data_IF_921956075199
#
_entry.id   IF_921956075199
#
_cell.length_a   1.000
_cell.length_b   1.000
_cell.length_c   1.000
_cell.angle_alpha   90.00
_cell.angle_beta   90.00
_cell.angle_gamma   90.00
#
_symmetry.space_group_name_H-M   'P 1'
#
loop_
_entity.id
_entity.type
_entity.pdbx_description
1 polymer ?
#
# COMPACT_ATOMS: atom_id res chain seq x y z
N UNK A 1 29.52 -30.12 21.97
CA UNK A 1 28.41 -29.10 22.08
C UNK A 1 28.94 -27.48 21.36
N UNK A 2 30.18 -27.56 22.05
CA UNK A 2 30.40 -26.41 21.69
C UNK A 2 30.76 -25.76 20.17
N UNK A 3 30.79 -26.80 19.38
CA UNK A 3 30.75 -26.32 18.12
C UNK A 3 29.70 -26.59 16.99
N UNK A 4 28.65 -26.73 18.00
CA UNK A 4 27.21 -26.36 17.50
C UNK A 4 26.60 -24.91 18.18
N UNK A 5 26.84 -24.94 19.09
CA UNK A 5 26.45 -23.68 19.71
C UNK A 5 27.23 -22.42 18.59
N UNK A 6 28.57 -22.57 18.30
CA UNK A 6 28.83 -21.29 17.32
C UNK A 6 28.35 -21.28 15.98
N UNK A 7 27.94 -22.66 15.08
CA UNK A 7 27.24 -22.65 14.01
C UNK A 7 25.94 -22.14 13.99
N UNK A 8 25.09 -22.27 15.16
CA UNK A 8 24.04 -21.64 15.27
C UNK A 8 24.35 -20.05 15.77
N UNK A 9 25.59 -19.36 16.39
CA UNK A 9 25.30 -18.20 16.46
C UNK A 9 26.06 -17.16 14.99
N UNK A 10 26.98 -18.11 13.96
CA UNK A 10 27.37 -18.00 12.67
C UNK A 10 26.04 -17.79 11.95
N UNK A 11 25.13 -18.97 12.29
CA UNK A 11 23.48 -18.87 11.25
C UNK A 11 22.99 -17.67 11.35
N UNK A 12 23.08 -16.87 13.06
CA UNK A 12 22.11 -16.19 13.17
C UNK A 12 22.70 -15.14 13.05
N UNK A 13 23.77 -14.78 12.69
CA UNK A 13 24.43 -13.12 12.40
C UNK A 13 24.41 -13.46 10.76
N UNK A 14 24.02 -14.63 10.43
CA UNK A 14 24.06 -14.53 8.85
C UNK A 14 22.28 -14.00 8.47
N UNK A 15 21.48 -13.45 8.85
CA UNK A 15 20.29 -12.87 8.26
C UNK A 15 21.27 -11.46 8.58
N UNK A 16 21.59 -10.88 7.08
CA UNK A 16 22.16 -9.24 6.78
C UNK A 16 20.75 -8.88 6.13
N UNK A 17 20.36 -7.69 6.99
CA UNK A 17 19.47 -6.71 6.12
C UNK A 17 19.34 -6.24 4.47
N UNK A 18 18.81 -7.20 4.01
CA UNK A 18 18.63 -6.69 2.73
C UNK A 18 18.23 -5.01 2.41
N UNK A 19 19.01 -4.27 1.50
CA UNK A 19 18.42 -3.40 1.31
C UNK A 19 17.00 -3.12 0.45
N UNK A 20 16.24 -2.29 1.24
CA UNK A 20 14.87 -2.07 0.59
C UNK A 20 14.32 -1.85 -0.70
N UNK A 21 13.85 -2.50 -1.31
CA UNK A 21 13.80 -2.25 -2.54
C UNK A 21 13.09 -0.65 -2.94
N UNK A 22 13.09 0.32 -3.84
CA UNK A 22 12.64 1.45 -4.03
C UNK A 22 11.75 1.93 -3.96
N UNK A 23 11.04 0.89 -4.43
CA UNK A 23 9.11 0.88 -5.09
C UNK A 23 8.74 0.85 -3.02
N UNK A 24 8.91 0.15 -2.55
CA UNK A 24 8.96 -0.56 -1.23
C UNK A 24 8.73 0.83 -0.38
N UNK A 25 10.02 1.23 -0.25
CA UNK A 25 10.60 2.78 0.08
C UNK A 25 9.68 4.16 -0.25
N UNK A 26 9.13 3.87 -1.28
CA UNK A 26 8.46 4.68 -2.06
C UNK A 26 6.76 4.62 -1.38
N UNK A 27 6.21 3.43 -1.58
CA UNK A 27 4.50 2.93 -1.40
C UNK A 27 4.74 3.13 0.52
N UNK A 28 6.16 2.72 1.34
CA UNK A 28 6.02 2.90 2.73
C UNK A 28 5.88 4.24 2.95
N UNK A 29 6.83 5.50 2.46
CA UNK A 29 6.19 6.43 2.56
C UNK A 29 5.37 7.32 1.88
N UNK A 30 4.62 6.89 1.27
CA UNK A 30 3.21 7.80 0.67
C UNK A 30 2.22 7.02 1.62
N UNK A 31 2.28 6.18 2.48
CA UNK A 31 1.10 5.36 3.12
C UNK A 31 1.54 6.07 4.93
N UNK A 32 2.75 6.44 4.66
CA UNK A 32 3.13 7.08 6.29
C UNK A 32 2.73 8.40 6.16
N UNK A 33 2.74 9.33 4.78
CA UNK A 33 2.57 10.46 4.66
C UNK A 33 0.44 10.87 4.39
N UNK A 34 0.33 9.75 3.79
CA UNK A 34 -1.43 9.56 3.60
C UNK A 34 -1.84 8.05 4.47
N UNK A 35 -2.32 8.84 5.44
CA UNK A 35 -1.99 7.12 6.61
C UNK A 35 -3.73 6.28 5.90
N UNK A 36 -4.60 7.18 5.15
CA UNK A 36 -5.68 6.72 4.63
C UNK A 36 -5.90 7.18 3.10
N UNK A 37 -5.95 5.99 2.25
CA UNK A 37 -5.47 6.15 0.51
C UNK A 37 -6.66 7.50 0.35
N UNK A 38 -8.18 7.65 0.54
CA UNK A 38 -8.32 9.19 0.47
C UNK A 38 -7.72 10.26 0.77
N UNK A 39 -6.89 10.30 1.53
CA UNK A 39 -5.87 12.00 2.02
C UNK A 39 -4.98 12.03 0.53
N UNK A 40 -4.86 10.92 -0.53
CA UNK A 40 -3.67 11.21 -1.61
C UNK A 40 -4.19 12.45 -2.81
N UNK A 41 -3.25 12.71 -3.09
CA UNK A 41 -3.43 13.93 -4.08
C UNK A 41 -4.23 15.49 -3.20
N UNK A 42 -3.35 15.27 -1.71
CA UNK A 42 -3.98 16.61 -0.47
C UNK A 42 -4.98 16.58 -0.77
N UNK A 43 -6.21 15.73 -0.69
CA UNK A 43 -7.95 15.40 -0.56
C UNK A 43 -7.88 15.78 0.97
N UNK A 44 -8.72 16.48 1.07
CA UNK A 44 -9.40 16.70 2.14
C UNK A 44 -10.69 16.19 3.09
N UNK A 45 -11.20 15.43 2.31
CA UNK A 45 -11.98 14.90 2.03
C UNK A 45 -12.20 13.79 1.36
N UNK A 46 -12.98 12.08 1.95
CA UNK A 46 -13.02 11.24 0.53
C UNK A 46 -13.52 12.04 -0.74
N UNK A 47 -12.50 11.46 -1.56
CA UNK A 47 -12.97 11.81 -2.98
C UNK A 47 -12.43 10.30 -4.03
N UNK A 48 -13.07 10.44 -5.20
CA UNK A 48 -12.95 9.36 -6.00
C UNK A 48 -12.62 10.40 -7.25
N UNK A 49 -11.15 9.86 -7.74
CA UNK A 49 -10.61 10.51 -8.63
C UNK A 49 -9.98 9.68 -9.43
N UNK A 50 -8.58 10.18 -10.20
CA UNK A 50 -7.86 9.39 -11.27
C UNK A 50 -6.55 9.49 -10.41
N UNK A 51 -6.15 10.37 -9.60
CA UNK A 51 -5.26 10.23 -9.25
C UNK A 51 -4.80 9.59 -7.41
N UNK A 52 -6.26 9.11 -7.33
CA UNK A 52 -6.32 7.98 -6.01
C UNK A 52 -6.06 6.61 -6.60
N UNK A 53 -6.99 6.32 -8.10
CA UNK A 53 -7.19 4.95 -8.70
C UNK A 53 -5.17 4.55 -9.16
N UNK A 54 -4.73 5.46 -9.61
CA UNK A 54 -3.35 5.67 -10.14
C UNK A 54 -2.54 5.28 -8.89
N UNK A 55 -2.51 6.28 -8.20
CA UNK A 55 -1.26 5.85 -6.90
C UNK A 55 -1.38 4.49 -6.41
N UNK A 56 -3.23 4.12 -6.00
CA UNK A 56 -3.21 3.04 -5.23
C UNK A 56 -2.92 1.59 -6.08
N UNK A 57 -3.19 1.74 -7.54
CA UNK A 57 -2.66 0.82 -8.23
C UNK A 57 -1.11 0.77 -8.19
N UNK A 58 -0.41 1.62 -8.04
CA UNK A 58 0.59 1.51 -7.83
C UNK A 58 0.92 0.64 -6.22
N UNK A 59 0.23 0.95 -5.69
CA UNK A 59 1.06 0.26 -4.18
C UNK A 59 0.19 -1.14 -4.60
N UNK A 60 -0.88 -1.34 -5.12
CA UNK A 60 -1.22 -2.68 -5.24
C UNK A 60 -0.15 -3.91 -5.60
N UNK A 61 0.46 -3.19 -7.03
CA UNK A 61 1.56 -3.88 -7.79
C UNK A 61 2.75 -3.93 -6.57
N UNK A 62 3.00 -3.18 -6.01
CA UNK A 62 4.12 -3.27 -4.73
C UNK A 62 3.41 -4.38 -3.82
N UNK A 63 2.31 -4.51 -4.26
CA UNK A 63 1.91 -5.79 -3.14
C UNK A 63 1.79 -7.39 -3.96
N UNK A 64 2.09 -6.99 -5.02
CA UNK A 64 2.10 -8.07 -5.77
C UNK A 64 3.52 -8.46 -5.99
N UNK A 65 4.53 -8.06 -5.64
CA UNK A 65 5.82 -7.71 -6.13
C UNK A 65 6.43 -8.39 -4.21
N UNK A 66 5.95 -8.05 -3.42
CA UNK A 66 6.18 -8.34 -1.90
C UNK A 66 4.96 -9.59 -0.98
N UNK A 67 4.24 -9.24 -1.34
CA UNK A 67 3.03 -10.48 -0.26
C UNK A 67 3.10 -10.06 0.73
N UNK A 68 3.48 -8.34 0.95
CA UNK A 68 3.12 -7.87 2.34
C UNK A 68 1.93 -7.07 2.39
N UNK A 69 0.94 -7.82 3.07
CA UNK A 69 -0.59 -7.52 3.17
C UNK A 69 -0.96 -5.98 3.95
N UNK A 70 -0.21 -5.30 4.21
CA UNK A 70 -0.72 -4.00 4.55
C UNK A 70 -0.80 -3.24 3.19
N UNK A 71 0.03 -3.27 2.11
CA UNK A 71 -0.26 -2.50 0.65
C UNK A 71 -1.66 -3.02 0.18
N UNK A 72 -1.55 -4.16 0.60
CA UNK A 72 -3.32 -4.56 0.05
C UNK A 72 -4.47 -3.90 1.19
N UNK A 73 -4.12 -4.14 2.52
CA UNK A 73 -4.82 -3.44 3.40
C UNK A 73 -5.86 -1.94 3.20
N UNK A 74 -4.29 -1.21 2.73
CA UNK A 74 -4.66 0.37 2.72
C UNK A 74 -5.40 0.44 1.51
N UNK A 75 -5.30 -0.49 0.24
CA UNK A 75 -6.13 0.02 -0.85
C UNK A 75 -7.76 -0.55 -0.64
N UNK A 76 -7.59 -1.74 0.16
CA UNK A 76 -9.07 -2.08 0.50
C UNK A 76 -9.93 -1.42 1.10
N UNK A 77 -9.52 -0.41 2.38
CA UNK A 77 -9.81 0.26 2.95
C UNK A 77 -10.51 1.49 2.26
N UNK A 78 -9.76 2.11 1.63
CA UNK A 78 -9.69 3.14 0.56
C UNK A 78 -11.12 2.62 0.15
N UNK A 79 -11.67 1.35 -1.33
CA UNK A 79 -12.02 0.95 -1.58
C UNK A 79 -13.34 0.93 -1.08
N UNK A 80 -13.01 0.30 0.25
CA UNK A 80 -14.79 0.39 0.78
C UNK A 80 -15.23 1.20 1.70
N UNK A 81 -14.31 2.19 2.22
CA UNK A 81 -14.69 3.96 2.38
C UNK A 81 -15.53 4.64 1.56
N UNK A 82 -15.51 4.06 -0.11
CA UNK A 82 -15.57 4.85 -1.44
C UNK A 82 -16.70 3.96 -2.20
N UNK A 83 -16.82 2.91 -1.90
CA UNK A 83 -17.60 1.86 -2.52
C UNK A 83 -18.99 1.17 -1.43
N UNK A 84 -20.03 1.89 -1.41
CA UNK A 84 -20.84 1.00 -0.45
C UNK A 84 -21.53 -0.60 -1.04
N UNK A 85 -21.85 -1.08 -0.15
CA UNK A 85 -22.96 -2.64 -0.02
C UNK A 85 -23.30 -2.61 -1.81
N UNK A 86 -24.05 -1.88 -1.93
CA UNK A 86 -25.05 -1.75 -3.00
C UNK A 86 -23.98 -1.40 -4.49
N UNK A 87 -22.69 -1.07 -3.96
CA UNK A 87 -21.82 -0.66 -5.72
C UNK A 87 -21.59 0.54 -5.60
N UNK A 88 -22.43 1.69 -4.86
CA UNK A 88 -22.67 3.28 -5.38
C UNK A 88 -21.49 3.59 -4.65
N UNK A 89 -20.38 4.40 -5.61
CA UNK A 89 -19.27 5.15 -5.70
C UNK A 89 -19.56 6.64 -5.04
N UNK A 90 -19.13 6.89 -3.76
CA UNK A 90 -19.52 8.12 -3.02
C UNK A 90 -18.39 9.32 -4.31
N UNK A 91 -19.43 10.23 -4.44
CA UNK A 91 -18.70 11.56 -5.12
C UNK A 91 -18.96 11.07 -6.99
N UNK A 92 -18.90 9.84 -6.96
CA UNK A 92 -19.32 9.47 -8.21
C UNK A 92 -20.38 10.18 -9.32
N UNK A 93 -20.30 10.81 -10.49
CA UNK A 93 -21.50 10.87 -11.40
C UNK A 93 -21.22 10.59 -12.68
N UNK A 94 -21.77 9.81 -13.39
CA UNK A 94 -21.51 9.62 -14.70
C UNK A 94 -21.98 10.33 -15.44
N UNK A 95 -22.79 11.33 -15.08
CA UNK A 95 -22.93 12.87 -16.24
C UNK A 95 -22.25 13.72 -16.30
N UNK A 96 -21.13 13.48 -15.28
CA UNK A 96 -20.23 14.36 -15.37
C UNK A 96 -18.68 14.24 -16.35
N UNK A 97 -18.81 13.12 -16.87
CA UNK A 97 -18.14 12.38 -17.99
C UNK A 97 -17.25 13.83 -18.77
N UNK A 98 -16.33 14.43 -18.80
CA UNK A 98 -15.81 15.36 -20.01
C UNK A 98 -14.95 14.23 -20.77
N UNK A 99 -14.68 13.57 -21.27
CA UNK A 99 -14.63 12.61 -21.87
C UNK A 99 -15.08 12.15 -23.66
#
# INVERSE_FOLDING_TARGET
>A
MKKLLILIYVFLLSFGSYAQKNYTRMADSEMKRNPEAWMLDFSKAPKWNYCHGLVSQSILQTYDKTGERKYYAYIYDYVDTMINESGDILGYKPQEYNI
#
